data_IF_068679064688
#
_entry.id   IF_068679064688
#
_cell.length_a   1.000
_cell.length_b   1.000
_cell.length_c   1.000
_cell.angle_alpha   90.00
_cell.angle_beta   90.00
_cell.angle_gamma   90.00
#
_symmetry.space_group_name_H-M   'P 1'
#
loop_
_entity.id
_entity.type
_entity.pdbx_description
1 polymer ?
#
# COMPACT_ATOMS: atom_id res chain seq x y z
N UNK A 1 32.04 12.96 -8.10
CA UNK A 1 31.68 12.42 -6.58
C UNK A 1 29.84 12.50 -6.33
N UNK A 2 29.50 10.91 -7.05
CA UNK A 2 28.29 10.39 -6.78
C UNK A 2 27.56 9.86 -5.44
N UNK A 3 27.65 10.10 -4.56
CA UNK A 3 27.74 9.40 -3.27
C UNK A 3 26.23 9.06 -3.06
N UNK A 4 26.15 7.64 -3.74
CA UNK A 4 24.41 7.01 -3.85
C UNK A 4 24.93 6.23 -2.49
N UNK A 5 24.48 6.68 -0.87
CA UNK A 5 24.16 6.13 0.27
C UNK A 5 22.67 6.32 0.08
N UNK A 6 21.98 5.54 0.62
CA UNK A 6 21.78 4.01 1.53
C UNK A 6 21.02 3.07 1.20
N UNK A 7 22.23 1.98 1.11
CA UNK A 7 21.48 0.91 1.65
C UNK A 7 20.28 0.83 2.51
N UNK A 8 19.62 -0.14 2.99
CA UNK A 8 18.82 -1.18 4.09
C UNK A 8 17.25 -1.20 3.79
N UNK A 9 17.20 -2.14 2.88
CA UNK A 9 15.83 -2.98 3.26
C UNK A 9 16.27 -4.34 2.84
N UNK A 10 17.55 -5.06 3.22
CA UNK A 10 18.15 -6.32 3.01
C UNK A 10 17.65 -7.03 2.68
N UNK A 11 17.24 -7.39 1.05
CA UNK A 11 17.47 -8.52 0.32
C UNK A 11 16.31 -9.47 0.83
N UNK A 12 14.81 -9.84 0.37
CA UNK A 12 14.66 -10.72 -0.11
C UNK A 12 14.54 -12.04 0.17
N UNK A 13 14.80 -12.69 1.25
CA UNK A 13 14.18 -14.12 1.50
C UNK A 13 14.32 -14.62 3.19
N UNK A 14 12.97 -14.33 3.57
CA UNK A 14 12.98 -15.20 4.87
C UNK A 14 11.13 -15.56 4.15
N UNK A 15 10.70 -16.87 3.66
CA UNK A 15 9.20 -17.35 3.56
C UNK A 15 8.29 -17.25 4.66
N UNK A 16 8.90 -17.47 5.96
CA UNK A 16 8.37 -16.96 7.25
C UNK A 16 7.70 -15.49 7.50
N UNK A 17 9.21 -14.83 6.65
CA UNK A 17 8.96 -12.98 7.15
C UNK A 17 7.86 -12.50 6.16
N UNK A 18 7.21 -13.17 5.31
CA UNK A 18 6.09 -12.75 4.27
C UNK A 18 5.18 -14.01 4.56
N UNK A 19 5.06 -14.40 5.25
CA UNK A 19 3.60 -14.86 6.10
C UNK A 19 3.19 -13.44 7.31
N UNK A 20 4.32 -13.45 8.06
CA UNK A 20 4.33 -12.21 9.36
C UNK A 20 4.23 -10.74 8.55
N UNK A 21 4.31 -10.60 7.41
CA UNK A 21 4.32 -9.11 6.53
C UNK A 21 2.37 -9.71 6.42
N UNK A 22 1.67 -10.36 5.20
CA UNK A 22 0.98 -10.62 5.39
C UNK A 22 0.24 -10.37 6.26
N UNK A 23 -0.10 -10.86 7.01
CA UNK A 23 -0.81 -11.12 8.80
C UNK A 23 -0.86 -9.59 9.13
N UNK A 24 0.55 -8.88 9.35
CA UNK A 24 -0.09 -7.17 9.84
C UNK A 24 -0.18 -6.53 8.76
N UNK A 25 0.12 -6.78 7.57
CA UNK A 25 -0.97 -6.70 6.33
C UNK A 25 -2.33 -6.52 6.48
N UNK A 26 -3.26 -7.52 7.05
CA UNK A 26 -4.73 -8.28 7.46
C UNK A 26 -4.98 -7.44 8.44
N UNK A 27 -3.79 -7.30 9.74
CA UNK A 27 -4.61 -6.46 10.71
C UNK A 27 -4.63 -4.73 10.19
N UNK A 28 -3.64 -3.97 9.44
CA UNK A 28 -3.86 -2.69 9.42
C UNK A 28 -5.15 -2.37 8.79
N UNK A 29 -5.22 -3.53 7.23
CA UNK A 29 -6.56 -3.33 6.12
C UNK A 29 -7.81 -3.87 7.14
N UNK A 30 -7.96 -4.95 8.11
CA UNK A 30 -9.07 -4.83 8.82
C UNK A 30 -9.45 -3.09 9.89
N UNK A 31 -8.68 -2.63 10.39
CA UNK A 31 -9.14 -1.84 10.81
C UNK A 31 -8.91 -0.40 10.18
N UNK A 32 -9.05 -0.42 9.01
CA UNK A 32 -9.14 0.43 7.65
C UNK A 32 -10.84 0.07 7.42
N UNK A 33 -11.44 -1.11 7.11
CA UNK A 33 -12.45 -1.53 6.90
C UNK A 33 -13.21 -1.07 8.38
N UNK A 34 -13.05 -1.55 9.41
CA UNK A 34 -13.80 -0.76 10.26
C UNK A 34 -13.97 0.63 10.83
N UNK A 35 -12.94 1.66 10.22
CA UNK A 35 -13.16 3.04 10.65
C UNK A 35 -13.19 3.81 9.27
N UNK A 36 -13.54 3.26 8.02
CA UNK A 36 -14.25 4.03 7.40
C UNK A 36 -12.81 4.61 6.07
N UNK A 37 -11.64 3.80 6.06
CA UNK A 37 -10.53 4.47 5.47
C UNK A 37 -9.52 5.40 5.73
N UNK A 38 -9.77 5.44 7.07
CA UNK A 38 -9.48 6.73 8.13
C UNK A 38 -8.03 5.84 8.25
N UNK A 39 -6.59 6.44 7.63
CA UNK A 39 -5.40 5.50 8.18
C UNK A 39 -4.85 6.59 9.43
N UNK A 40 -5.83 7.64 9.49
CA UNK A 40 -5.04 8.27 10.84
C UNK A 40 -5.27 7.91 12.30
N UNK A 41 -6.52 6.46 12.50
CA UNK A 41 -6.78 5.82 13.42
C UNK A 41 -6.15 4.55 13.55
N UNK A 42 -5.55 4.23 12.35
CA UNK A 42 -4.77 2.81 12.29
C UNK A 42 -3.07 2.99 12.29
N UNK A 43 -2.82 4.35 12.52
CA UNK A 43 -1.44 4.54 12.43
C UNK A 43 -0.47 3.89 13.54
N UNK A 44 -1.22 2.95 14.51
CA UNK A 44 -0.82 1.90 15.09
C UNK A 44 -0.13 1.00 14.55
N UNK A 45 -1.23 0.51 13.73
CA UNK A 45 -1.14 -0.88 13.08
C UNK A 45 -0.22 -0.91 11.71
N UNK A 46 0.00 0.43 11.32
CA UNK A 46 0.83 0.69 9.98
C UNK A 46 1.80 0.66 10.44
N UNK A 47 2.64 1.57 11.69
CA UNK A 47 3.74 1.03 12.29
C UNK A 47 4.35 -0.62 12.58
N UNK A 48 3.24 -1.22 12.64
CA UNK A 48 3.73 -2.57 13.09
C UNK A 48 3.61 -2.96 11.53
N UNK A 49 3.13 -2.77 10.55
CA UNK A 49 3.39 -3.25 9.29
C UNK A 49 4.57 -2.70 8.59
N UNK A 50 4.96 -1.27 8.59
CA UNK A 50 6.13 -1.52 8.39
C UNK A 50 7.45 -1.57 8.59
N UNK A 51 7.46 -2.18 9.76
CA UNK A 51 8.63 -2.69 10.54
C UNK A 51 8.22 -4.28 9.98
N UNK A 52 7.48 -4.95 9.82
CA UNK A 52 7.46 -6.54 9.73
C UNK A 52 7.03 -6.56 8.08
N UNK A 53 6.81 -5.55 6.94
CA UNK A 53 7.12 -5.87 5.82
C UNK A 53 8.13 -4.92 5.15
N UNK A 54 8.40 -5.52 4.03
CA UNK A 54 9.56 -4.47 3.17
C UNK A 54 8.82 -3.15 3.39
N UNK A 55 9.55 -2.11 2.68
CA UNK A 55 8.57 -0.61 2.03
C UNK A 55 8.11 -0.59 0.92
N UNK A 56 8.85 -1.50 0.30
CA UNK A 56 8.48 -1.80 -1.66
C UNK A 56 7.05 -2.30 -1.11
N UNK A 57 6.86 -3.21 -0.15
CA UNK A 57 5.47 -4.18 -0.08
C UNK A 57 4.37 -3.53 0.35
N UNK A 58 4.48 -2.33 1.45
CA UNK A 58 3.51 -1.79 2.30
C UNK A 58 3.31 -0.77 1.02
N UNK A 59 4.52 -0.21 0.39
CA UNK A 59 3.78 1.14 -0.79
C UNK A 59 3.02 0.47 -1.76
N UNK A 60 3.65 -1.14 -2.39
CA UNK A 60 2.72 -1.13 -3.32
C UNK A 60 1.40 -1.62 -3.00
N UNK A 61 1.19 -2.53 -1.67
CA UNK A 61 -0.40 -2.55 -1.15
C UNK A 61 -1.31 -1.37 -0.90
N UNK A 62 -0.55 -0.47 -0.44
CA UNK A 62 -1.27 0.92 0.15
C UNK A 62 -1.88 1.73 -1.18
N UNK A 63 -0.47 1.52 -2.57
CA UNK A 63 -1.10 2.33 -3.49
C UNK A 63 -2.67 1.08 -4.42
N UNK A 64 -2.49 -0.28 -4.45
CA UNK A 64 -3.18 -0.96 -4.62
C UNK A 64 -4.51 -0.63 -4.46
N UNK A 65 -4.36 -0.69 -2.59
CA UNK A 65 -6.06 -0.36 -2.28
C UNK A 65 -6.53 0.62 -2.61
N UNK A 66 -5.74 2.16 -2.26
CA UNK A 66 -5.50 3.08 -2.92
C UNK A 66 -6.45 3.34 -4.32
N UNK A 67 -5.86 2.53 -5.31
CA UNK A 67 -5.74 2.78 -6.56
C UNK A 67 -7.42 2.12 -6.94
N UNK A 68 -7.77 0.82 -6.50
CA UNK A 68 -8.78 -0.12 -6.36
C UNK A 68 -10.21 1.22 -5.41
N UNK A 69 -9.73 1.97 -4.62
CA UNK A 69 -11.06 2.78 -4.26
C UNK A 69 -10.93 4.08 -4.92
N UNK A 70 -9.78 4.08 -5.39
CA UNK A 70 -10.18 5.47 -6.62
C UNK A 70 -10.91 4.73 -7.96
N UNK A 71 -10.31 3.42 -8.55
CA UNK A 71 -11.08 2.85 -9.25
C UNK A 71 -13.10 2.71 -8.71
N UNK A 72 -13.04 2.34 -7.73
CA UNK A 72 -14.09 2.03 -7.11
C UNK A 72 -15.07 3.59 -7.12
N UNK A 73 -14.47 4.69 -6.63
CA UNK A 73 -15.57 5.89 -6.57
C UNK A 73 -15.32 6.56 -8.07
N UNK A 74 -14.56 6.29 -8.83
CA UNK A 74 -14.29 6.64 -10.22
C UNK A 74 -15.66 5.94 -10.88
N UNK A 75 -15.91 4.50 -10.64
CA UNK A 75 -17.09 3.62 -11.62
C UNK A 75 -17.97 3.99 -11.17
N UNK A 76 -17.99 4.51 -9.76
CA UNK A 76 -19.69 5.36 -8.78
C UNK A 76 -19.64 6.51 -9.72
N UNK A 77 -18.86 7.32 -9.93
CA UNK A 77 -18.83 8.71 -10.43
C UNK A 77 -18.82 8.55 -12.00
N UNK A 78 -18.73 7.66 -12.60
CA UNK A 78 -17.91 7.70 -14.11
C UNK A 78 -18.48 6.17 -14.80
N UNK A 79 -19.42 7.34 -15.64
CA UNK A 79 -20.12 7.30 -16.47
C UNK A 79 -19.10 8.73 -16.97
N UNK A 80 -18.16 8.97 -16.63
CA UNK A 80 -16.95 9.90 -16.83
C UNK A 80 -15.60 10.43 -16.90
N UNK A 81 -14.67 9.05 -16.65
CA UNK A 81 -13.01 9.16 -17.00
C UNK A 81 -12.99 7.68 -18.36
N UNK A 82 -13.85 8.27 -19.35
CA UNK A 82 -13.03 7.49 -20.47
C UNK A 82 -11.81 8.84 -20.92
N UNK A 83 -11.39 9.23 -19.97
CA UNK A 83 -10.94 10.41 -20.89
C UNK A 83 -9.17 10.40 -20.48
N UNK A 84 -8.72 9.42 -20.02
CA UNK A 84 -7.30 9.26 -19.35
C UNK A 84 -6.44 8.58 -20.04
N UNK A 85 -6.85 7.46 -20.80
CA UNK A 85 -6.41 6.89 -22.04
C UNK A 85 -5.57 7.51 -23.43
N UNK A 86 -5.46 8.31 -23.36
CA UNK A 86 -4.77 9.51 -24.68
C UNK A 86 -4.01 10.48 -24.44
N UNK A 87 -2.95 9.76 -23.72
CA UNK A 87 -2.05 10.78 -23.36
C UNK A 87 -0.88 10.16 -22.98
N UNK A 88 -0.27 9.31 -23.70
CA UNK A 88 1.40 8.65 -23.30
C UNK A 88 1.32 8.16 -25.08
N UNK A 89 2.11 9.10 -26.02
CA UNK A 89 2.17 9.13 -27.12
C UNK A 89 3.43 8.69 -27.64
#
# INVERSE_FOLDING_TARGET
MFGGSSKSKEELNLSTDRKKCHASRDFYFECLEKNGEKKEKCKNEYRQFERDCPASWVQHFVRKRNMEKYREQVMRNEVKVDAVKEAEK
#
